data_IF_241128245382
#
_entry.id   IF_241128245382
#
_cell.length_a   1.000
_cell.length_b   1.000
_cell.length_c   1.000
_cell.angle_alpha   90.00
_cell.angle_beta   90.00
_cell.angle_gamma   90.00
#
_symmetry.space_group_name_H-M   'P 1'
#
loop_
_entity.id
_entity.type
_entity.pdbx_description
1 polymer ?
#
# COMPACT_ATOMS: atom_id res chain seq x y z
N UNK A 1 -37.05 4.77 1.13
CA UNK A 1 -36.09 4.82 2.26
C UNK A 1 -34.46 5.43 2.42
N UNK A 2 -34.35 6.82 2.29
CA UNK A 2 -32.68 7.24 2.06
C UNK A 2 -32.36 6.20 3.17
N UNK A 3 -30.67 5.75 3.04
CA UNK A 3 -30.19 5.34 3.80
C UNK A 3 -29.59 6.56 4.26
N UNK A 4 -29.68 6.56 5.81
CA UNK A 4 -28.49 7.64 6.36
C UNK A 4 -27.44 7.12 5.65
N UNK A 5 -26.04 8.09 5.47
CA UNK A 5 -24.74 8.04 5.40
C UNK A 5 -24.08 7.22 6.63
N UNK A 6 -23.42 6.26 5.89
CA UNK A 6 -22.99 5.62 7.31
C UNK A 6 -22.12 6.62 8.16
N UNK A 7 -22.04 6.34 9.24
CA UNK A 7 -21.37 7.17 10.37
C UNK A 7 -20.41 7.65 10.55
N UNK A 8 -19.35 6.52 9.90
CA UNK A 8 -17.99 6.63 9.84
C UNK A 8 -17.19 7.30 9.13
N UNK A 9 -18.00 7.98 7.45
CA UNK A 9 -17.08 8.59 6.76
C UNK A 9 -16.97 9.87 6.88
N UNK A 10 -17.61 10.24 8.19
CA UNK A 10 -17.60 11.30 8.69
C UNK A 10 -16.59 12.15 9.33
N UNK A 11 -15.54 11.10 9.75
CA UNK A 11 -14.56 11.97 10.61
C UNK A 11 -12.83 12.52 10.34
N UNK A 12 -12.43 12.75 10.75
CA UNK A 12 -11.51 13.92 9.90
C UNK A 12 -10.53 12.79 9.06
N UNK A 13 -9.72 11.89 10.30
CA UNK A 13 -9.10 10.73 9.53
C UNK A 13 -9.48 10.40 8.15
N UNK A 14 -10.81 9.54 8.47
CA UNK A 14 -10.97 9.32 7.16
C UNK A 14 -11.45 9.80 6.07
N UNK A 15 -11.07 10.76 6.33
CA UNK A 15 -11.26 12.41 5.02
C UNK A 15 -9.75 12.84 4.71
N UNK A 16 -8.85 12.38 5.63
CA UNK A 16 -7.56 12.81 5.45
C UNK A 16 -7.24 14.38 6.15
N UNK A 17 -8.34 14.70 6.90
CA UNK A 17 -8.43 16.14 6.94
C UNK A 17 -7.80 16.14 8.07
N UNK A 18 -7.32 15.66 9.58
CA UNK A 18 -6.89 15.25 10.38
C UNK A 18 -4.93 15.38 10.96
N UNK A 19 -5.09 16.77 11.80
CA UNK A 19 -3.81 16.99 11.64
C UNK A 19 -2.68 16.29 11.82
N UNK A 20 -1.57 16.52 11.37
CA UNK A 20 -0.37 15.62 11.97
C UNK A 20 0.08 15.90 13.91
N UNK A 21 0.41 14.72 14.15
CA UNK A 21 0.90 14.83 15.34
C UNK A 21 2.84 14.49 15.98
N UNK A 22 3.03 14.32 14.96
CA UNK A 22 4.72 14.25 14.42
C UNK A 22 5.22 12.86 14.76
N UNK A 23 4.42 11.73 14.46
CA UNK A 23 4.44 10.39 15.11
C UNK A 23 5.44 10.12 13.77
N UNK A 24 6.09 10.55 13.20
CA UNK A 24 7.38 9.90 12.06
C UNK A 24 8.73 10.81 12.39
N UNK A 25 8.23 11.96 13.07
CA UNK A 25 9.14 12.67 12.84
C UNK A 25 10.74 12.25 13.30
N UNK A 26 11.61 12.90 11.93
CA UNK A 26 12.94 12.37 11.41
C UNK A 26 12.63 11.27 11.04
N UNK A 27 12.23 10.38 10.67
CA UNK A 27 12.18 8.91 9.98
C UNK A 27 12.29 9.23 8.31
N UNK A 28 13.03 8.67 7.61
CA UNK A 28 13.42 8.61 6.18
C UNK A 28 12.59 7.51 5.52
N UNK A 29 11.70 7.51 4.96
CA UNK A 29 10.75 6.66 4.64
C UNK A 29 10.71 6.17 2.35
N UNK A 30 10.83 5.14 2.34
CA UNK A 30 10.61 4.84 0.79
C UNK A 30 9.69 4.78 0.58
N UNK A 31 8.17 5.56 -0.15
CA UNK A 31 7.17 4.70 -0.51
C UNK A 31 7.28 4.46 -1.94
N UNK A 32 7.11 2.76 -2.15
CA UNK A 32 7.55 2.03 -3.83
C UNK A 32 6.37 1.84 -4.06
N UNK A 33 5.50 2.76 -5.54
CA UNK A 33 4.37 2.52 -5.94
C UNK A 33 3.44 4.05 -5.07
N UNK A 34 4.26 4.90 -5.25
CA UNK A 34 3.57 6.51 -4.42
C UNK A 34 3.06 7.19 -5.17
N UNK A 35 2.76 7.16 -6.82
CA UNK A 35 2.17 7.64 -7.78
C UNK A 35 0.50 6.90 -7.64
N UNK A 36 0.17 7.52 -9.02
CA UNK A 36 -1.26 7.16 -9.11
C UNK A 36 -1.50 7.32 -10.34
N UNK A 37 -2.32 6.21 -10.73
CA UNK A 37 -3.04 6.22 -12.25
C UNK A 37 -4.68 6.69 -11.89
N UNK A 38 -4.89 7.61 -12.97
CA UNK A 38 -6.41 7.83 -13.13
C UNK A 38 -7.65 6.61 -14.06
N UNK A 39 -6.77 5.22 -14.44
CA UNK A 39 -7.33 4.49 -15.21
C UNK A 39 -8.69 4.90 -16.40
N UNK A 40 -8.85 5.92 -16.65
CA UNK A 40 -9.88 6.68 -17.56
C UNK A 40 -11.00 6.84 -16.37
N UNK A 41 -10.70 7.22 -15.38
CA UNK A 41 -11.73 7.54 -14.12
C UNK A 41 -11.83 8.95 -14.33
N UNK A 42 -12.87 9.46 -14.22
CA UNK A 42 -13.33 11.26 -13.82
C UNK A 42 -13.12 11.33 -12.86
N UNK A 43 -12.60 12.33 -12.12
CA UNK A 43 -12.64 12.51 -11.00
C UNK A 43 -11.94 11.39 -10.16
N UNK A 44 -10.84 10.86 -10.08
CA UNK A 44 -10.53 9.83 -9.60
C UNK A 44 -10.29 10.28 -8.30
N UNK A 45 -10.50 9.05 -7.49
CA UNK A 45 -10.22 8.86 -5.98
C UNK A 45 -8.84 8.93 -5.37
N UNK A 46 -8.64 9.34 -4.18
CA UNK A 46 -6.89 9.27 -4.06
C UNK A 46 -6.89 7.66 -4.01
N UNK A 47 -5.36 7.91 -4.66
CA UNK A 47 -5.06 5.97 -3.98
C UNK A 47 -3.94 5.93 -2.90
N UNK A 48 -3.94 4.40 -2.60
CA UNK A 48 -3.17 4.08 -1.42
C UNK A 48 -2.12 4.89 -0.35
N UNK A 49 -1.10 4.70 -2.02
CA UNK A 49 0.20 5.20 -2.24
C UNK A 49 0.43 6.88 -2.08
N UNK A 50 -0.74 7.62 -2.68
CA UNK A 50 -0.81 8.71 -2.63
C UNK A 50 -1.03 9.24 -1.02
N UNK A 51 -2.35 8.55 -0.66
CA UNK A 51 -2.68 9.32 0.59
C UNK A 51 -1.85 8.62 1.84
N UNK A 52 -1.09 7.81 1.75
CA UNK A 52 0.17 7.49 2.57
C UNK A 52 0.87 8.28 2.30
N UNK A 53 1.69 8.15 1.12
CA UNK A 53 2.87 9.35 1.03
C UNK A 53 2.45 10.88 2.07
N UNK A 54 1.45 11.80 1.63
CA UNK A 54 0.87 12.88 2.28
C UNK A 54 0.62 12.30 3.89
N UNK A 55 0.67 11.56 4.45
CA UNK A 55 0.13 11.44 5.55
C UNK A 55 1.21 11.02 6.23
N UNK A 56 2.16 10.34 5.69
CA UNK A 56 3.21 9.93 6.37
C UNK A 56 4.36 11.31 6.29
N UNK A 57 4.14 12.45 5.63
CA UNK A 57 4.78 13.77 5.57
C UNK A 57 4.23 14.55 6.03
N UNK A 58 2.79 14.78 6.68
CA UNK A 58 2.14 15.41 7.59
C UNK A 58 2.48 14.75 9.21
N UNK A 59 2.73 13.65 9.22
CA UNK A 59 3.61 13.25 10.28
C UNK A 59 5.10 13.39 10.62
N UNK A 60 5.73 14.14 9.58
CA UNK A 60 6.74 14.54 10.39
C UNK A 60 8.13 13.63 9.35
N UNK A 61 7.76 12.47 8.13
CA UNK A 61 9.31 11.60 7.77
C UNK A 61 8.89 12.53 6.09
N UNK A 62 10.82 12.58 6.01
CA UNK A 62 10.90 12.60 4.64
C UNK A 62 11.22 11.58 3.68
N UNK A 63 10.25 11.53 2.73
CA UNK A 63 9.74 11.01 2.28
C UNK A 63 10.69 10.48 0.20
N UNK A 64 10.65 9.06 -0.04
CA UNK A 64 11.40 8.99 -1.02
C UNK A 64 10.12 8.57 -2.18
N UNK A 65 9.70 8.70 -2.77
CA UNK A 65 8.36 8.12 -3.79
C UNK A 65 9.00 7.92 -5.02
N UNK A 66 9.23 6.75 -5.22
CA UNK A 66 9.37 5.59 -6.35
C UNK A 66 8.34 4.91 -6.88
N UNK A 67 8.05 5.59 -8.26
CA UNK A 67 7.26 4.67 -8.96
C UNK A 67 7.51 4.72 -10.56
N UNK A 68 6.65 3.85 -11.09
CA UNK A 68 7.22 3.66 -12.67
C UNK A 68 6.80 4.69 -13.51
N UNK A 69 5.90 5.57 -13.31
CA UNK A 69 5.34 6.79 -13.46
C UNK A 69 5.98 8.15 -13.15
N UNK A 70 7.18 8.49 -13.05
CA UNK A 70 7.61 9.95 -12.53
C UNK A 70 7.35 10.85 -12.30
N UNK A 71 6.44 11.05 -13.49
CA UNK A 71 5.53 12.63 -13.22
C UNK A 71 4.03 12.29 -12.75
N UNK A 72 3.25 11.46 -11.91
CA UNK A 72 2.60 11.19 -11.05
C UNK A 72 3.24 10.42 -9.46
N UNK A 73 4.67 10.17 -9.72
CA UNK A 73 5.33 10.54 -8.05
C UNK A 73 5.74 12.04 -7.91
N UNK A 74 5.74 12.81 -8.92
CA UNK A 74 6.21 13.96 -8.51
C UNK A 74 5.22 15.13 -8.20
N UNK A 75 3.40 14.48 -8.82
CA UNK A 75 2.21 15.05 -8.60
C UNK A 75 1.64 14.47 -7.23
N UNK A 76 2.60 13.58 -5.93
CA UNK A 76 2.29 12.97 -4.94
C UNK A 76 3.61 14.10 -4.08
N UNK A 77 4.70 14.00 -4.87
CA UNK A 77 5.89 15.10 -4.08
C UNK A 77 5.70 16.48 -3.93
N UNK A 78 4.19 16.60 -4.54
CA UNK A 78 4.18 18.08 -5.11
C UNK A 78 3.62 18.70 -3.39
N UNK A 79 1.84 17.51 -3.32
CA UNK A 79 1.26 17.26 -2.39
C UNK A 79 2.07 17.06 -0.64
N UNK A 80 3.10 16.19 -0.86
CA UNK A 80 3.99 15.99 0.56
C UNK A 80 4.71 17.38 1.14
N UNK A 81 5.27 18.12 -0.14
CA UNK A 81 5.95 19.38 -0.02
C UNK A 81 4.76 20.42 0.68
N UNK A 82 3.29 20.77 0.33
CA UNK A 82 2.61 21.30 0.97
C UNK A 82 2.45 21.03 2.60
N UNK A 83 2.27 19.37 3.08
CA UNK A 83 2.11 18.99 4.07
C UNK A 83 3.80 19.45 4.73
N UNK A 84 4.64 19.95 4.23
CA UNK A 84 5.91 20.96 4.98
C UNK A 84 7.24 19.29 4.56
N UNK A 85 7.02 18.60 4.40
CA UNK A 85 7.96 17.53 4.11
C UNK A 85 8.50 17.65 2.95
N UNK A 86 9.99 16.64 3.18
CA UNK A 86 11.14 16.73 2.25
C UNK A 86 10.29 15.67 1.02
N UNK A 87 10.49 15.85 0.29
CA UNK A 87 9.75 14.44 -0.79
C UNK A 87 10.69 14.59 -2.25
N UNK A 88 11.38 13.35 -2.61
CA UNK A 88 12.44 13.01 -3.17
C UNK A 88 12.01 11.99 -4.34
N UNK A 89 11.93 12.62 -5.39
CA UNK A 89 10.95 11.61 -6.55
C UNK A 89 11.84 10.72 -7.67
N UNK A 90 11.75 9.26 -7.46
CA UNK A 90 12.45 8.56 -8.43
C UNK A 90 11.72 7.75 -9.06
N UNK A 91 11.88 7.54 -10.35
CA UNK A 91 11.66 7.07 -11.50
C UNK A 91 12.07 5.45 -11.43
N UNK A 92 11.14 4.41 -11.20
CA UNK A 92 11.78 3.20 -11.02
C UNK A 92 10.69 2.18 -11.19
N UNK A 93 11.31 1.02 -12.00
CA UNK A 93 10.74 -0.11 -12.11
C UNK A 93 11.02 -0.85 -11.08
N UNK A 94 9.75 -1.08 -9.96
CA UNK A 94 10.01 -1.80 -8.93
C UNK A 94 10.33 -3.81 -8.85
N UNK A 95 10.16 -3.94 -10.19
CA UNK A 95 10.35 -5.56 -10.82
C UNK A 95 12.17 -5.59 -11.25
N UNK A 96 12.74 -4.61 -11.39
CA UNK A 96 14.03 -4.55 -11.22
C UNK A 96 15.10 -4.53 -10.31
N UNK A 97 15.88 -5.25 -9.95
CA UNK A 97 17.17 -5.05 -8.95
C UNK A 97 17.82 -3.75 -9.07
N UNK A 98 18.22 -4.09 -10.21
CA UNK A 98 19.00 -2.48 -10.03
C UNK A 98 18.35 -1.22 -10.41
N UNK A 99 17.32 -1.12 -10.10
CA UNK A 99 16.33 -0.01 -10.29
C UNK A 99 15.93 0.29 -8.82
N UNK A 100 15.48 -1.21 -8.19
CA UNK A 100 15.28 -0.80 -6.65
C UNK A 100 16.45 -0.55 -5.76
N UNK A 101 17.63 -0.76 -6.28
CA UNK A 101 18.88 -0.12 -5.76
C UNK A 101 19.54 1.19 -5.64
N UNK A 102 19.61 1.61 -6.99
CA UNK A 102 19.92 2.62 -7.52
C UNK A 102 18.48 3.52 -6.15
N UNK A 103 17.10 2.94 -6.40
CA UNK A 103 16.33 3.70 -5.65
C UNK A 103 16.66 4.15 -4.12
N UNK A 104 17.33 3.26 -3.24
CA UNK A 104 17.80 3.26 -2.18
C UNK A 104 18.66 3.48 -1.99
N UNK A 105 19.95 3.86 -2.87
CA UNK A 105 21.12 4.35 -2.53
C UNK A 105 20.66 5.69 -2.86
N UNK A 106 20.05 6.60 -3.97
CA UNK A 106 19.37 7.60 -4.13
C UNK A 106 19.22 8.45 -2.99
N UNK A 107 17.91 7.75 -1.99
CA UNK A 107 17.38 8.17 -0.81
C UNK A 107 18.20 8.20 0.61
N UNK A 108 19.23 7.16 0.47
CA UNK A 108 20.37 7.49 1.63
C UNK A 108 20.75 8.47 1.52
N UNK A 109 21.53 9.00 0.31
CA UNK A 109 22.85 9.81 -0.23
C UNK A 109 21.83 11.23 0.26
N UNK A 110 20.63 11.09 -0.08
CA UNK A 110 19.74 12.54 -0.09
C UNK A 110 19.10 12.61 1.50
N UNK A 111 18.64 11.62 2.14
CA UNK A 111 18.51 11.83 3.51
C UNK A 111 19.17 11.25 4.72
N UNK A 112 20.23 10.47 4.16
CA UNK A 112 21.49 10.05 5.15
C UNK A 112 20.94 8.96 5.63
N UNK A 113 19.95 8.41 4.78
CA UNK A 113 19.24 6.83 5.32
C UNK A 113 18.27 5.79 5.11
N UNK A 114 17.58 5.22 6.14
CA UNK A 114 16.09 4.75 5.46
C UNK A 114 16.12 3.97 6.85
N UNK A 115 14.62 4.49 6.99
CA UNK A 115 14.33 3.95 8.65
C UNK A 115 12.80 3.20 8.29
N UNK A 116 12.16 3.19 6.87
CA UNK A 116 10.93 2.70 6.69
C UNK A 116 11.17 2.64 5.13
N UNK A 117 10.11 1.72 4.98
CA UNK A 117 9.77 1.03 3.59
C UNK A 117 8.38 0.43 3.76
N UNK A 118 7.40 1.13 2.24
CA UNK A 118 6.45 0.79 2.44
C UNK A 118 6.36 0.17 0.81
N UNK A 119 6.25 -0.88 0.38
CA UNK A 119 5.59 -1.82 -0.83
C UNK A 119 4.27 -1.76 -1.00
N UNK A 120 3.89 -0.60 -1.72
CA UNK A 120 2.51 -0.58 -2.40
C UNK A 120 2.34 -0.77 -3.86
N UNK A 121 3.26 -1.13 -4.34
CA UNK A 121 3.04 -1.43 -6.02
C UNK A 121 2.02 -2.29 -6.22
N UNK A 122 1.30 -2.50 -7.28
CA UNK A 122 0.64 -3.57 -7.57
C UNK A 122 -0.46 -3.45 -8.85
N UNK A 123 -0.55 -4.87 -9.44
CA UNK A 123 -1.03 -4.29 -11.23
C UNK A 123 -1.84 -5.74 -10.93
N UNK A 124 -2.98 -6.07 -11.68
CA UNK A 124 -3.62 -6.97 -12.05
C UNK A 124 -4.09 -6.99 -13.83
N UNK A 125 -4.26 -8.37 -13.83
CA UNK A 125 -4.44 -8.68 -14.98
C UNK A 125 -4.35 -10.32 -15.00
N UNK A 126 -5.54 -10.24 -16.47
CA UNK A 126 -6.07 -11.97 -16.51
C UNK A 126 -7.39 -11.52 -16.06
N UNK A 127 -8.88 -12.34 -16.34
CA UNK A 127 -9.92 -13.15 -16.08
C UNK A 127 -10.34 -14.06 -15.79
N UNK A 128 -10.45 -15.11 -14.88
CA UNK A 128 -10.42 -16.54 -14.37
C UNK A 128 -8.97 -17.10 -14.99
N UNK A 129 -9.03 -18.36 -14.42
CA UNK A 129 -7.94 -18.86 -14.73
C UNK A 129 -7.36 -19.14 -16.71
N UNK A 130 -9.08 -19.48 -17.18
CA UNK A 130 -8.76 -19.46 -18.50
C UNK A 130 -8.79 -18.25 -19.62
N UNK A 131 -8.76 -17.15 -18.95
CA UNK A 131 -8.62 -16.08 -19.38
C UNK A 131 -7.01 -15.00 -18.92
N UNK A 132 -6.68 -16.08 -17.99
CA UNK A 132 -4.88 -15.15 -18.03
C UNK A 132 -3.73 -16.06 -18.31
N UNK A 133 -3.36 -15.72 -19.29
CA UNK A 133 -2.43 -15.86 -20.30
C UNK A 133 -0.66 -16.01 -19.20
N UNK A 134 0.21 -16.95 -19.53
CA UNK A 134 1.57 -17.10 -19.33
C UNK A 134 2.12 -15.98 -19.12
N UNK A 135 2.16 -14.72 -19.67
CA UNK A 135 2.79 -13.87 -19.77
C UNK A 135 2.26 -12.46 -18.80
N UNK A 136 1.01 -12.40 -18.91
CA UNK A 136 0.11 -11.84 -17.56
C UNK A 136 0.87 -12.61 -16.26
N UNK A 137 0.97 -13.96 -16.21
CA UNK A 137 1.25 -14.73 -14.91
C UNK A 137 2.60 -13.53 -14.65
N UNK A 138 3.30 -14.27 -15.38
CA UNK A 138 4.86 -13.69 -14.93
C UNK A 138 4.78 -11.95 -15.16
N UNK A 139 4.27 -11.08 -15.23
CA UNK A 139 4.26 -9.89 -15.32
C UNK A 139 3.53 -9.42 -13.85
N UNK A 140 2.86 -10.16 -13.72
CA UNK A 140 2.20 -9.77 -12.76
C UNK A 140 2.68 -10.30 -11.23
N UNK A 141 3.06 -11.47 -11.38
CA UNK A 141 4.23 -11.73 -10.17
C UNK A 141 5.63 -11.12 -10.32
N UNK A 142 5.97 -10.75 -11.06
CA UNK A 142 7.33 -9.99 -11.39
C UNK A 142 6.94 -8.72 -10.59
N UNK A 143 5.83 -7.46 -10.62
CA UNK A 143 5.78 -6.16 -9.90
C UNK A 143 5.02 -6.85 -8.81
N UNK A 144 4.04 -7.71 -8.22
CA UNK A 144 3.38 -7.81 -6.96
C UNK A 144 4.18 -8.36 -6.59
N UNK A 145 4.82 -9.65 -6.59
CA UNK A 145 5.31 -10.70 -5.70
C UNK A 145 7.26 -10.18 -5.51
N UNK A 146 7.64 -10.53 -6.70
CA UNK A 146 9.20 -10.21 -7.08
C UNK A 146 9.71 -8.87 -6.45
N UNK A 147 9.27 -7.86 -6.65
CA UNK A 147 9.23 -6.20 -6.20
C UNK A 147 9.44 -6.37 -4.73
N UNK A 148 7.98 -6.79 -3.81
CA UNK A 148 8.09 -7.08 -2.37
C UNK A 148 8.82 -7.86 -1.88
N UNK A 149 9.70 -8.86 -2.45
CA UNK A 149 11.21 -9.82 -2.41
C UNK A 149 12.28 -8.79 -2.45
N UNK A 150 12.45 -8.20 -3.10
CA UNK A 150 13.35 -6.73 -3.55
C UNK A 150 13.68 -6.07 -2.64
N UNK A 151 12.40 -5.46 -2.10
CA UNK A 151 11.93 -4.08 -1.37
C UNK A 151 12.77 -4.69 0.43
N UNK A 152 12.66 -6.11 0.67
CA UNK A 152 12.42 -6.84 1.93
C UNK A 152 14.00 -7.31 1.56
N UNK A 153 14.51 -7.82 0.53
CA UNK A 153 16.12 -7.83 0.54
C UNK A 153 16.76 -6.34 0.62
N UNK A 154 16.55 -5.35 0.18
CA UNK A 154 17.28 -4.10 0.13
C UNK A 154 17.37 -3.81 1.69
N UNK A 155 15.96 -3.77 2.38
CA UNK A 155 15.36 -3.44 3.67
C UNK A 155 16.72 -4.41 4.64
N UNK A 156 16.67 -5.40 4.78
CA UNK A 156 17.23 -5.94 5.68
C UNK A 156 18.90 -5.94 5.44
N UNK A 157 19.64 -5.43 4.22
CA UNK A 157 21.04 -5.14 3.99
C UNK A 157 21.33 -3.58 4.46
N UNK A 158 19.85 -2.93 4.45
CA UNK A 158 20.19 -1.38 4.42
C UNK A 158 19.72 -0.74 5.46
N UNK A 159 19.15 -0.97 5.90
CA UNK A 159 18.14 -0.34 6.88
C UNK A 159 18.70 -0.44 8.79
N UNK A 160 18.96 0.75 9.07
CA UNK A 160 19.51 0.69 10.23
C UNK A 160 18.42 -0.20 11.52
N UNK A 161 18.74 -0.79 12.74
CA UNK A 161 18.18 -0.57 14.10
C UNK A 161 16.95 -0.04 14.19
N UNK A 162 16.08 -0.40 14.79
CA UNK A 162 14.63 0.53 14.62
C UNK A 162 13.92 0.60 13.15
N UNK A 163 14.35 -0.39 12.17
CA UNK A 163 13.48 0.24 10.65
C UNK A 163 12.14 -0.53 10.77
N UNK A 164 11.68 -0.42 9.79
CA UNK A 164 10.08 -0.81 9.55
C UNK A 164 9.46 -0.94 8.27
N UNK A 165 9.10 -2.07 8.13
CA UNK A 165 8.86 -2.45 6.64
C UNK A 165 7.25 -2.65 6.39
N UNK A 166 6.82 -2.31 5.34
CA UNK A 166 5.14 -2.42 5.28
C UNK A 166 5.48 -2.96 3.77
N UNK A 167 4.30 -4.50 3.77
CA UNK A 167 3.86 -4.45 2.48
C UNK A 167 2.36 -4.37 2.27
N UNK A 168 2.44 -4.20 1.29
CA UNK A 168 0.70 -3.80 1.29
C UNK A 168 -0.31 -4.85 0.40
N UNK A 169 -1.02 -5.54 1.13
CA UNK A 169 -1.72 -6.72 0.38
C UNK A 169 -2.89 -6.80 -0.29
N UNK A 170 -3.99 -7.12 -0.20
CA UNK A 170 -5.42 -7.23 -0.61
C UNK A 170 -6.11 -8.49 -0.08
N UNK A 171 -6.93 -8.55 0.30
CA UNK A 171 -8.43 -9.43 0.89
C UNK A 171 -8.54 -10.52 -0.15
N UNK A 172 -8.25 -10.21 -1.53
CA UNK A 172 -7.82 -10.61 -2.86
C UNK A 172 -7.26 -12.11 -2.41
N UNK A 173 -5.60 -11.71 -1.11
CA UNK A 173 -5.17 -13.41 -0.97
C UNK A 173 -6.16 -14.51 -0.46
N UNK A 174 -7.19 -14.31 0.34
CA UNK A 174 -8.16 -14.70 0.98
C UNK A 174 -9.32 -15.15 0.72
N UNK A 175 -10.00 -14.45 -0.31
CA UNK A 175 -11.47 -14.16 -1.13
C UNK A 175 -11.43 -14.49 -2.72
N UNK A 176 -12.12 -15.75 -3.11
CA UNK A 176 -12.27 -16.16 -4.52
C UNK A 176 -12.83 -14.84 -5.08
N UNK A 177 -11.52 -14.17 -5.90
CA UNK A 177 -11.67 -13.24 -7.31
C UNK A 177 -11.54 -13.44 -8.31
N UNK A 178 -12.16 -12.34 -9.35
CA UNK A 178 -11.86 -12.98 -10.61
C UNK A 178 -10.61 -12.80 -11.56
N UNK A 179 -9.73 -12.38 -10.46
CA UNK A 179 -8.32 -12.22 -10.86
C UNK A 179 -6.87 -13.03 -9.86
N UNK A 180 -7.39 -14.08 -10.88
CA UNK A 180 -6.37 -15.56 -10.03
C UNK A 180 -5.12 -15.07 -9.90
N UNK A 181 -4.13 -14.27 -10.55
CA UNK A 181 -2.90 -14.30 -10.42
C UNK A 181 -2.40 -13.22 -9.77
N UNK A 182 -3.53 -11.71 -9.58
CA UNK A 182 -3.46 -11.08 -8.69
C UNK A 182 -3.64 -11.44 -7.34
N UNK A 183 -4.67 -12.61 -7.16
CA UNK A 183 -4.82 -13.46 -5.28
C UNK A 183 -3.61 -13.80 -5.27
N UNK A 184 -3.29 -14.88 -6.01
CA UNK A 184 -2.00 -15.58 -5.81
C UNK A 184 -0.95 -14.88 -5.53
N UNK A 185 -0.25 -13.65 -6.02
CA UNK A 185 0.39 -12.85 -5.89
C UNK A 185 0.89 -11.96 -4.44
N UNK A 186 -0.39 -11.56 -4.42
CA UNK A 186 -0.90 -10.97 -2.80
C UNK A 186 -0.81 -11.86 -1.74
N UNK A 187 -1.25 -13.50 -1.81
CA UNK A 187 -1.06 -14.39 -1.05
C UNK A 187 0.41 -15.03 -0.79
N UNK A 188 1.27 -14.39 -1.52
CA UNK A 188 2.57 -14.78 -1.47
C UNK A 188 3.18 -13.64 -0.75
N UNK A 189 2.74 -12.86 -0.57
CA UNK A 189 3.13 -11.82 0.62
C UNK A 189 3.00 -12.27 1.90
N UNK A 190 2.19 -13.13 2.59
CA UNK A 190 1.75 -13.37 3.50
C UNK A 190 2.69 -14.12 4.20
N UNK A 191 3.78 -15.44 3.53
CA UNK A 191 4.88 -15.92 3.45
C UNK A 191 5.93 -14.85 3.72
N UNK A 192 6.22 -14.08 2.43
CA UNK A 192 7.24 -12.81 2.75
C UNK A 192 7.10 -12.29 4.31
N UNK A 193 6.10 -11.55 4.38
CA UNK A 193 5.90 -10.87 5.25
C UNK A 193 6.77 -11.73 7.29
N UNK A 194 6.48 -12.58 6.54
CA UNK A 194 6.81 -13.66 8.25
C UNK A 194 8.59 -13.79 8.05
N UNK A 195 8.48 -14.31 7.05
CA UNK A 195 10.16 -14.79 6.82
C UNK A 195 10.87 -13.43 6.99
N UNK A 196 10.69 -12.45 6.78
CA UNK A 196 11.36 -10.69 6.53
C UNK A 196 11.59 -10.33 8.03
N UNK A 197 10.24 -10.31 8.79
CA UNK A 197 10.19 -10.33 10.06
C UNK A 197 10.73 -11.51 10.89
N UNK A 198 11.32 -12.21 10.40
CA UNK A 198 12.12 -13.52 11.91
C UNK A 198 13.60 -13.41 11.62
N UNK A 199 14.18 -12.74 10.00
CA UNK A 199 15.31 -12.33 9.68
C UNK A 199 15.86 -10.85 9.81
N UNK A 200 15.05 -9.89 10.25
CA UNK A 200 14.98 -8.85 10.69
C UNK A 200 14.95 -8.25 11.97
N UNK A 201 14.67 -9.39 12.80
CA UNK A 201 14.40 -9.34 13.95
C UNK A 201 15.96 -9.34 14.91
N UNK A 202 15.49 -8.72 15.89
CA UNK A 202 15.06 -7.62 16.26
C UNK A 202 15.42 -6.14 16.27
N UNK A 203 16.00 -5.94 14.86
CA UNK A 203 16.25 -4.67 14.18
C UNK A 203 15.58 -4.12 13.43
N UNK A 204 14.68 -4.62 12.66
CA UNK A 204 13.83 -4.15 11.76
C UNK A 204 12.16 -4.82 12.10
N UNK A 205 11.30 -4.33 11.71
CA UNK A 205 10.08 -4.92 12.05
C UNK A 205 9.58 -4.92 10.80
N UNK A 206 8.74 -6.20 10.04
CA UNK A 206 8.13 -6.34 9.02
C UNK A 206 6.79 -6.66 9.07
N UNK A 207 5.86 -6.00 8.57
CA UNK A 207 3.82 -6.23 8.50
C UNK A 207 3.62 -6.33 6.97
N UNK A 208 2.02 -7.12 7.21
CA UNK A 208 1.48 -6.78 6.28
C UNK A 208 0.34 -6.24 6.32
N UNK A 209 -0.06 -5.38 5.64
CA UNK A 209 -1.81 -4.07 5.42
C UNK A 209 -2.44 -5.10 4.43
N UNK A 210 -3.37 -5.35 4.59
CA UNK A 210 -4.25 -6.24 3.62
C UNK A 210 -5.50 -5.21 3.93
N UNK A 211 -5.79 -4.00 2.37
CA UNK A 211 -7.24 -3.57 2.33
C UNK A 211 -7.91 -4.77 1.86
N UNK A 212 -9.36 -4.29 1.95
CA UNK A 212 -10.64 -4.63 1.59
C UNK A 212 -10.77 -4.10 0.38
N UNK A 213 -12.24 -3.57 0.27
CA UNK A 213 -12.54 -2.85 -0.72
C UNK A 213 -12.79 -1.32 -0.83
N UNK A 214 -11.43 -0.93 -1.19
CA UNK A 214 -11.26 0.56 -0.71
C UNK A 214 -11.63 1.39 -2.21
N UNK A 215 -12.26 2.93 -1.94
CA UNK A 215 -12.52 3.48 -2.84
C UNK A 215 -11.26 4.34 -3.90
N UNK A 216 -10.57 3.70 -4.03
CA UNK A 216 -9.58 4.60 -5.33
C UNK A 216 -9.65 4.15 -6.70
N UNK A 217 -8.95 4.91 -7.63
CA UNK A 217 -9.20 4.52 -9.41
C UNK A 217 -9.42 3.05 -9.60
N UNK A 218 -7.84 2.47 -9.30
CA UNK A 218 -7.95 0.89 -9.35
C UNK A 218 -9.18 0.47 -8.89
N UNK A 219 -9.93 0.47 -7.72
CA UNK A 219 -11.32 -0.15 -7.02
C UNK A 219 -12.55 0.17 -7.88
N UNK A 220 -12.22 1.33 -8.49
CA UNK A 220 -13.41 1.58 -9.55
C UNK A 220 -13.34 1.50 -10.34
N UNK A 221 -12.05 0.86 -11.54
CA UNK A 221 -11.56 -0.12 -12.61
C UNK A 221 -12.51 -1.51 -12.30
N UNK A 222 -12.29 -1.92 -10.91
CA UNK A 222 -11.93 -3.31 -10.53
C UNK A 222 -13.56 -3.48 -10.82
N UNK A 223 -14.42 -2.66 -9.81
CA UNK A 223 -15.77 -2.36 -10.23
C UNK A 223 -16.54 -2.62 -11.57
N UNK A 224 -15.95 -1.74 -12.64
CA UNK A 224 -16.56 -1.87 -13.87
C UNK A 224 -16.52 -3.12 -14.29
N UNK A 225 -15.31 -3.90 -14.21
CA UNK A 225 -14.91 -5.10 -14.94
C UNK A 225 -15.18 -6.49 -13.86
N UNK A 226 -16.17 -6.03 -12.95
CA UNK A 226 -16.85 -7.06 -12.05
C UNK A 226 -18.33 -6.48 -11.13
N UNK A 227 -19.10 -6.09 -11.65
CA UNK A 227 -20.20 -5.54 -11.27
C UNK A 227 -20.43 -6.16 -10.14
N UNK A 228 -20.12 -7.56 -9.54
CA UNK A 228 -20.66 -8.04 -8.20
C UNK A 228 -19.75 -7.37 -7.05
N UNK A 229 -17.84 -6.58 -7.74
CA UNK A 229 -18.21 -6.24 -6.36
C UNK A 229 -18.86 -5.34 -5.36
N UNK A 230 -19.51 -4.57 -6.27
CA UNK A 230 -20.36 -3.20 -5.81
C UNK A 230 -21.39 -4.06 -4.45
N UNK A 231 -21.67 -5.04 -5.03
CA UNK A 231 -22.95 -5.81 -4.44
C UNK A 231 -22.70 -6.63 -3.17
N UNK A 232 -20.95 -6.84 -2.86
CA UNK A 232 -20.74 -7.34 -1.61
C UNK A 232 -21.01 -6.64 -0.69
N UNK A 233 -21.43 -7.56 0.35
CA UNK A 233 -21.96 -6.88 1.69
C UNK A 233 -20.16 -6.51 2.68
N UNK A 234 -20.76 -5.63 2.98
CA UNK A 234 -19.73 -5.16 4.10
C UNK A 234 -20.23 -4.59 5.33
N UNK A 235 -19.57 -5.42 5.91
CA UNK A 235 -20.40 -4.91 8.20
C UNK A 235 -20.40 -2.98 7.81
N UNK A 236 -19.58 -2.69 7.94
CA UNK A 236 -19.20 -1.33 7.68
C UNK A 236 -20.70 -0.44 6.87
N UNK A 237 -20.71 -1.11 6.03
CA UNK A 237 -21.87 -0.74 4.62
C UNK A 237 -21.38 0.32 3.74
N UNK A 238 -20.28 0.19 3.92
CA UNK A 238 -19.06 1.51 3.08
C UNK A 238 -17.58 0.51 2.64
N UNK A 239 -17.49 0.82 1.28
CA UNK A 239 -15.90 0.96 0.83
C UNK A 239 -14.98 1.81 1.81
N UNK A 240 -13.64 1.22 2.25
CA UNK A 240 -12.92 1.92 3.09
C UNK A 240 -12.58 3.12 2.09
N UNK A 241 -11.64 4.30 2.66
CA UNK A 241 -10.88 5.28 1.81
C UNK A 241 -9.12 4.87 1.62
N UNK A 242 -9.13 5.17 1.16
CA UNK A 242 -7.43 5.12 0.84
C UNK A 242 -6.75 5.93 2.30
N UNK A 243 -7.23 6.87 2.71
CA UNK A 243 -7.10 7.84 4.32
C UNK A 243 -6.93 6.67 5.74
N UNK A 244 -7.53 5.65 5.62
CA UNK A 244 -7.87 4.35 6.20
C UNK A 244 -7.30 3.64 6.34
N UNK A 245 -6.95 2.87 5.06
CA UNK A 245 -5.40 2.34 5.04
C UNK A 245 -4.31 2.96 5.23
N UNK A 246 -3.81 4.41 5.04
CA UNK A 246 -3.12 5.58 5.49
C UNK A 246 -2.71 5.71 6.83
N UNK A 247 -3.88 5.54 7.53
CA UNK A 247 -3.54 5.68 9.21
C UNK A 247 -2.80 4.30 9.45
N UNK A 248 -3.42 2.93 9.06
CA UNK A 248 -3.22 1.75 9.38
C UNK A 248 -1.47 1.85 9.22
N UNK A 249 -1.31 2.27 7.92
CA UNK A 249 0.13 2.13 7.62
C UNK A 249 0.87 3.10 8.75
N UNK A 250 0.41 4.31 9.13
CA UNK A 250 1.24 5.10 10.12
C UNK A 250 1.63 4.18 11.11
N UNK A 251 0.22 3.67 11.60
CA UNK A 251 0.22 3.40 12.99
C UNK A 251 1.62 1.75 12.81
N UNK A 252 1.72 1.12 11.87
CA UNK A 252 2.84 -0.17 11.40
C UNK A 252 4.18 0.43 11.25
N UNK A 253 4.41 2.02 11.19
CA UNK A 253 5.77 2.51 10.73
C UNK A 253 6.27 2.64 11.65
N UNK A 254 5.18 3.34 12.55
CA UNK A 254 5.44 4.32 13.48
C UNK A 254 6.01 3.33 14.99
N UNK A 255 6.16 4.22 16.11
CA UNK A 255 7.04 3.67 17.52
C UNK A 255 5.82 3.25 18.03
N UNK A 256 4.88 3.33 17.49
CA UNK A 256 3.43 2.72 18.40
C UNK A 256 3.20 1.36 18.17
N UNK A 257 3.78 0.45 17.07
CA UNK A 257 3.56 -0.36 16.52
C UNK A 257 5.21 -1.53 17.26
N UNK A 258 5.72 -0.64 18.01
CA UNK A 258 7.08 -1.25 18.57
C UNK A 258 7.07 -3.13 19.02
N UNK A 259 6.09 -3.51 18.97
CA UNK A 259 6.30 -5.26 19.53
C UNK A 259 5.09 -5.66 18.58
N UNK A 260 5.03 -5.14 17.46
CA UNK A 260 4.57 -5.48 15.98
C UNK A 260 4.82 -6.11 14.85
N UNK A 261 5.55 -7.05 14.96
CA UNK A 261 5.81 -7.72 13.35
C UNK A 261 6.01 -9.19 13.09
N UNK A 262 5.58 -9.32 12.05
CA UNK A 262 4.99 -10.62 10.92
C UNK A 262 3.59 -11.33 11.08
N UNK A 263 2.99 -9.53 11.47
CA UNK A 263 1.50 -9.62 11.62
C UNK A 263 1.24 -9.37 9.96
N UNK A 264 -0.49 -9.77 9.94
CA UNK A 264 -1.25 -9.04 8.78
C UNK A 264 -2.54 -8.26 9.38
N UNK A 265 -2.11 -7.46 9.43
CA UNK A 265 -3.38 -6.54 9.55
C UNK A 265 -4.34 -6.43 8.78
N UNK A 266 -5.65 -6.37 8.71
CA UNK A 266 -7.05 -6.63 7.91
C UNK A 266 -7.28 -4.88 7.75
N UNK A 267 -7.60 -4.52 7.06
CA UNK A 267 -8.29 -3.13 7.62
C UNK A 267 -9.61 -3.05 5.99
N UNK A 268 -10.91 -4.14 6.38
CA UNK A 268 -11.75 -4.18 4.88
C UNK A 268 -13.18 -4.14 5.80
N UNK A 269 -13.33 -3.04 6.88
CA UNK A 269 -14.61 -2.87 7.44
C UNK A 269 -15.49 -4.06 7.50
N UNK A 270 -14.69 -5.22 8.14
CA UNK A 270 -15.26 -6.62 8.43
C UNK A 270 -15.87 -7.64 7.31
N UNK A 271 -15.31 -7.28 6.14
CA UNK A 271 -15.59 -8.26 4.70
C UNK A 271 -15.25 -9.41 5.33
N UNK A 272 -14.59 -9.88 5.72
CA UNK A 272 -13.82 -11.07 5.53
C UNK A 272 -14.11 -11.70 6.87
N UNK A 273 -14.91 -11.02 7.75
CA UNK A 273 -15.04 -12.10 9.10
C UNK A 273 -17.02 -11.82 9.33
N UNK A 274 -17.35 -10.95 8.36
CA UNK A 274 -18.71 -10.66 8.75
C UNK A 274 -19.71 -11.99 7.87
N UNK A 275 -21.05 -12.01 8.05
CA UNK A 275 -21.87 -13.38 7.28
C UNK A 275 -21.49 -13.21 6.17
N UNK A 276 -21.23 -14.18 5.04
CA UNK A 276 -21.13 -14.40 3.84
C UNK A 276 -22.70 -13.97 3.71
N UNK A 277 -23.31 -12.99 2.83
CA UNK A 277 -24.56 -13.21 2.35
C UNK A 277 -24.70 -14.67 1.51
N UNK A 278 -25.59 -15.48 1.61
CA UNK A 278 -26.33 -16.93 0.85
C UNK A 278 -26.79 -16.18 -0.27
N UNK A 279 -26.23 -16.55 -1.74
CA UNK A 279 -26.55 -16.31 -2.94
C UNK A 279 -28.15 -16.72 -2.80
#
# INVERSE_FOLDING_TARGET
MSAEPPVDATVDEARGEAPGRGRLEGRRIVVVGAGQEDHGIEDPPIGNGRAMSILLGREGASLALADLNADSAEQTAELVRAEGAPGLVIGADASSEEAMTEAFERTAAEFGGIDGLVMNVGIGAGLGLAGTSVEDWDRVMAVNARSHFLGCKLALERMPDGGSVLLVGSVASREVMPFPVYAASKAALEALCRQSAVEGAPRIRTNLLIPGLIDTSLGRLASQLSPLRDKVFIPAHRQGTAWEVAYAALFLLSGESSYVTGQNLIVDGGLTVGPRATP
#
